data_IF_936304325364
#
_entry.id   IF_936304325364
#
_cell.length_a   1.000
_cell.length_b   1.000
_cell.length_c   1.000
_cell.angle_alpha   90.00
_cell.angle_beta   90.00
_cell.angle_gamma   90.00
#
_symmetry.space_group_name_H-M   'P 1'
#
loop_
_entity.id
_entity.type
_entity.pdbx_description
1 polymer ?
#
# COMPACT_ATOMS: atom_id res chain seq x y z
N UNK A 1 -41.80 7.89 21.21
CA UNK A 1 -40.47 7.26 20.51
C UNK A 1 -40.25 7.92 19.43
N UNK A 2 -39.34 8.48 18.59
CA UNK A 2 -39.26 8.14 17.35
C UNK A 2 -37.87 7.05 17.23
N UNK A 3 -38.45 5.88 16.06
CA UNK A 3 -37.86 4.93 15.96
C UNK A 3 -36.66 5.93 14.79
N UNK A 4 -35.33 5.98 15.04
CA UNK A 4 -34.06 6.51 14.16
C UNK A 4 -34.06 5.32 13.01
N UNK A 5 -34.95 5.57 12.20
CA UNK A 5 -34.85 5.15 10.99
C UNK A 5 -33.75 5.20 10.21
N UNK A 6 -32.29 4.63 10.56
CA UNK A 6 -31.25 4.90 9.15
C UNK A 6 -31.25 5.19 8.08
N UNK A 7 -31.12 5.93 7.54
CA UNK A 7 -31.44 6.09 5.91
C UNK A 7 -29.64 5.92 5.55
N UNK A 8 -30.18 4.73 4.77
CA UNK A 8 -28.87 4.53 3.81
C UNK A 8 -28.71 5.41 3.02
N UNK A 9 -27.20 5.41 2.28
CA UNK A 9 -26.70 5.98 1.08
C UNK A 9 -27.40 6.23 -0.08
N UNK A 10 -27.58 6.44 -1.33
CA UNK A 10 -27.68 6.29 -2.65
C UNK A 10 -26.47 5.60 -2.89
N UNK A 11 -27.12 4.32 -4.11
CA UNK A 11 -26.00 3.68 -4.35
C UNK A 11 -24.65 3.93 -5.33
N UNK A 12 -25.39 5.42 -5.62
CA UNK A 12 -24.45 6.16 -6.73
C UNK A 12 -23.08 6.70 -5.65
N UNK A 13 -23.72 7.20 -4.11
CA UNK A 13 -22.89 7.72 -3.21
C UNK A 13 -21.65 6.27 -2.39
N UNK A 14 -22.37 5.19 -2.57
CA UNK A 14 -21.71 4.18 -1.95
C UNK A 14 -20.63 3.62 -3.09
N UNK A 15 -21.32 3.58 -4.63
CA UNK A 15 -20.18 3.49 -5.51
C UNK A 15 -19.16 4.20 -5.28
N UNK A 16 -18.82 5.55 -5.06
CA UNK A 16 -18.05 6.83 -4.93
C UNK A 16 -17.24 6.34 -3.98
N UNK A 17 -17.76 6.14 -2.45
CA UNK A 17 -16.93 5.67 -1.32
C UNK A 17 -16.16 4.60 -1.53
N UNK A 18 -16.73 3.62 -1.47
CA UNK A 18 -16.34 2.17 -1.80
C UNK A 18 -15.09 2.58 -3.26
N UNK A 19 -15.40 3.03 -4.57
CA UNK A 19 -13.79 3.67 -5.45
C UNK A 19 -12.97 4.10 -4.75
N UNK A 20 -13.75 5.15 -3.97
CA UNK A 20 -12.05 6.09 -2.91
C UNK A 20 -11.86 5.42 -2.14
N UNK A 21 -12.04 4.31 -1.82
CA UNK A 21 -11.21 3.50 -0.48
C UNK A 21 -10.22 2.10 -1.29
N UNK A 22 -11.08 2.00 -2.73
CA UNK A 22 -10.10 0.98 -2.89
C UNK A 22 -9.26 1.44 -3.40
N UNK A 23 -9.41 2.88 -4.24
CA UNK A 23 -8.12 3.82 -4.71
C UNK A 23 -6.86 3.80 -3.69
N UNK A 24 -7.37 3.83 -2.22
CA UNK A 24 -6.83 4.47 -1.22
C UNK A 24 -5.62 2.79 -0.94
N UNK A 25 -6.12 1.81 -1.00
CA UNK A 25 -6.05 0.38 -1.15
C UNK A 25 -4.72 0.30 -2.59
N UNK A 26 -4.98 0.70 -3.60
CA UNK A 26 -4.11 0.27 -4.24
C UNK A 26 -3.35 0.96 -4.36
N UNK A 27 -2.98 2.44 -4.08
CA UNK A 27 -2.00 4.02 -3.68
C UNK A 27 -0.88 2.99 -2.87
N UNK A 28 -1.74 2.37 -1.53
CA UNK A 28 -0.70 1.97 -0.61
C UNK A 28 -0.04 0.67 -1.12
N UNK A 29 -0.54 0.31 -1.72
CA UNK A 29 0.07 -1.49 -1.80
C UNK A 29 0.72 -0.94 -3.59
N UNK A 30 0.34 -0.25 -4.35
CA UNK A 30 2.03 0.40 -4.92
C UNK A 30 2.94 0.83 -4.62
N UNK A 31 3.00 1.74 -3.87
CA UNK A 31 3.94 2.03 -2.93
C UNK A 31 4.65 1.16 -2.27
N UNK A 32 4.22 0.26 -1.65
CA UNK A 32 5.27 -0.91 -0.88
C UNK A 32 5.62 -1.48 -1.40
N UNK A 33 4.76 -2.10 -3.13
CA UNK A 33 5.54 -2.77 -4.21
C UNK A 33 6.60 -2.02 -4.39
N UNK A 34 6.55 -0.47 -4.52
CA UNK A 34 7.28 0.30 -5.76
C UNK A 34 8.82 0.52 -4.63
N UNK A 35 8.52 0.29 -3.28
CA UNK A 35 9.51 0.29 -2.70
C UNK A 35 10.20 -0.93 -2.22
N UNK A 36 9.85 -2.43 -2.26
CA UNK A 36 10.49 -3.41 -2.65
C UNK A 36 11.28 -3.32 -3.70
N UNK A 37 10.73 -3.43 -4.78
CA UNK A 37 11.68 -3.23 -5.94
C UNK A 37 12.69 -2.31 -5.96
N UNK A 38 12.65 -0.88 -5.31
CA UNK A 38 13.74 -0.27 -5.43
C UNK A 38 14.69 -0.69 -4.39
N UNK A 39 14.46 -1.26 -2.99
CA UNK A 39 15.38 -2.16 -2.29
C UNK A 39 15.94 -2.94 -3.02
N UNK A 40 15.20 -3.95 -3.60
CA UNK A 40 16.07 -5.24 -4.77
C UNK A 40 16.89 -4.44 -5.75
N UNK A 41 16.04 -3.42 -6.38
CA UNK A 41 17.16 -2.76 -7.69
C UNK A 41 18.46 -2.50 -6.78
N UNK A 42 18.43 -1.92 -6.03
CA UNK A 42 19.37 -0.59 -5.12
C UNK A 42 20.66 -2.10 -4.72
N UNK A 43 20.12 -2.76 -3.98
CA UNK A 43 21.16 -4.23 -3.42
C UNK A 43 21.59 -4.57 -4.27
N UNK A 44 21.61 -4.84 -5.96
CA UNK A 44 21.83 -5.37 -7.11
C UNK A 44 22.83 -4.51 -7.50
N UNK A 45 22.63 -3.04 -7.33
CA UNK A 45 23.79 -1.89 -7.73
C UNK A 45 24.74 -2.36 -6.93
N UNK A 46 24.69 -2.22 -5.79
CA UNK A 46 25.43 -2.24 -4.80
C UNK A 46 26.50 -3.33 -4.59
N UNK A 47 26.03 -4.24 -5.01
CA UNK A 47 26.75 -5.75 -5.09
C UNK A 47 27.77 -5.35 -6.31
N UNK A 48 26.81 -5.20 -7.58
CA UNK A 48 27.72 -4.84 -9.10
C UNK A 48 28.99 -3.96 -8.41
N UNK A 49 29.07 -2.97 -7.65
CA UNK A 49 29.43 -2.04 -7.58
C UNK A 49 31.12 -2.71 -6.80
N UNK A 50 30.32 -3.50 -5.91
CA UNK A 50 32.02 -4.08 -4.44
C UNK A 50 32.13 -4.89 -5.52
N UNK A 51 32.07 -6.15 -6.41
CA UNK A 51 31.92 -6.80 -7.44
C UNK A 51 33.00 -6.22 -9.07
N UNK A 52 32.74 -4.99 -9.37
CA UNK A 52 33.59 -4.01 -9.87
C UNK A 52 34.81 -3.13 -9.47
N UNK A 53 34.57 -2.89 -8.05
CA UNK A 53 35.93 -2.03 -6.82
C UNK A 53 36.80 -3.46 -6.81
N UNK A 54 36.65 -4.34 -6.90
CA UNK A 54 37.52 -6.03 -6.74
C UNK A 54 38.29 -6.14 -7.93
N UNK A 55 37.77 -5.72 -9.09
CA UNK A 55 38.11 -6.36 -10.13
C UNK A 55 38.60 -5.08 -11.32
N UNK A 56 38.34 -3.80 -11.00
CA UNK A 56 39.18 -2.45 -11.55
C UNK A 56 39.04 -0.95 -10.48
N UNK A 57 40.03 -0.22 -11.67
CA UNK A 57 39.68 1.09 -10.42
C UNK A 57 38.68 1.56 -10.78
N UNK A 58 38.40 2.89 -9.84
CA UNK A 58 38.00 3.98 -9.27
C UNK A 58 36.74 4.33 -10.80
N UNK A 59 37.39 4.04 -11.76
CA UNK A 59 36.55 5.03 -13.22
C UNK A 59 35.26 3.63 -13.70
N UNK A 60 35.68 2.87 -13.00
CA UNK A 60 34.70 1.63 -13.61
C UNK A 60 33.21 1.47 -12.90
N UNK A 61 32.89 2.31 -11.74
CA UNK A 61 31.87 2.97 -10.42
C UNK A 61 31.37 3.53 -11.01
N UNK A 62 31.29 5.04 -11.94
CA UNK A 62 31.57 5.73 -11.93
C UNK A 62 29.29 5.87 -12.78
N UNK A 63 29.41 4.92 -13.46
CA UNK A 63 28.14 4.81 -14.60
C UNK A 63 26.92 3.99 -13.32
N UNK A 64 27.72 3.15 -12.34
CA UNK A 64 27.19 2.28 -11.20
C UNK A 64 26.42 3.97 -10.32
N UNK A 65 27.19 4.53 -9.64
CA UNK A 65 26.95 5.31 -9.31
C UNK A 65 25.82 6.98 -9.14
N UNK A 66 26.04 6.35 -10.89
CA UNK A 66 24.93 7.47 -11.30
C UNK A 66 23.62 6.73 -11.70
N UNK A 67 23.78 5.40 -11.73
CA UNK A 67 21.83 4.74 -11.97
C UNK A 67 21.51 4.83 -10.39
N UNK A 68 22.61 4.55 -9.22
CA UNK A 68 22.03 5.06 -7.87
C UNK A 68 21.65 5.67 -7.46
N UNK A 69 22.12 7.14 -7.21
CA UNK A 69 21.32 8.22 -7.91
C UNK A 69 19.85 8.90 -8.62
N UNK A 70 20.13 8.07 -9.72
CA UNK A 70 18.86 8.28 -10.37
C UNK A 70 17.59 7.53 -9.79
N UNK A 71 17.92 6.49 -9.12
CA UNK A 71 17.30 5.21 -8.76
C UNK A 71 16.28 6.20 -7.14
N UNK A 72 17.42 6.90 -6.22
CA UNK A 72 16.72 7.53 -5.79
C UNK A 72 15.90 8.96 -6.21
N UNK A 73 16.06 9.38 -6.97
CA UNK A 73 14.97 10.78 -7.39
C UNK A 73 13.51 10.05 -8.02
N UNK A 74 13.27 8.96 -8.52
CA UNK A 74 12.11 7.98 -8.86
C UNK A 74 11.35 8.10 -7.48
N UNK A 75 10.62 9.03 -7.43
CA UNK A 75 9.38 8.93 -6.22
C UNK A 75 8.18 8.23 -6.80
N UNK A 76 7.63 7.33 -5.91
CA UNK A 76 6.46 6.32 -6.17
C UNK A 76 5.09 7.98 -6.27
N UNK A 77 4.35 7.51 -7.54
CA UNK A 77 3.52 8.40 -7.60
C UNK A 77 1.74 7.60 -7.84
N UNK A 78 0.85 8.71 -6.60
CA UNK A 78 -0.69 7.80 -5.96
C UNK A 78 -1.36 8.30 -7.50
N UNK A 79 -1.99 7.57 -7.95
CA UNK A 79 -3.31 7.22 -8.84
C UNK A 79 -4.47 8.05 -8.18
N UNK A 80 -4.40 8.94 -9.12
CA UNK A 80 -5.73 9.95 -8.89
C UNK A 80 -7.06 9.21 -9.19
N UNK A 81 -7.09 8.19 -9.64
CA UNK A 81 -8.45 7.32 -10.07
C UNK A 81 -8.02 5.81 -10.02
N UNK A 82 -8.71 5.00 -9.53
CA UNK A 82 -8.95 3.82 -9.43
C UNK A 82 -8.92 2.78 -11.16
N UNK A 83 -7.77 2.01 -11.08
CA UNK A 83 -6.82 1.65 -12.37
C UNK A 83 -8.35 0.82 -13.27
N UNK A 84 -8.63 -0.32 -12.26
CA UNK A 84 -9.96 -1.08 -12.73
C UNK A 84 -11.40 -0.53 -12.65
N UNK A 85 -11.98 0.23 -12.75
CA UNK A 85 -12.94 0.74 -12.57
C UNK A 85 -14.26 -0.15 -13.37
N UNK A 86 -13.64 -0.94 -14.40
CA UNK A 86 -15.12 -1.55 -15.19
C UNK A 86 -15.28 -2.74 -14.18
N UNK A 87 -14.70 -3.76 -13.71
CA UNK A 87 -14.69 -4.43 -12.98
C UNK A 87 -15.26 -4.18 -11.96
N UNK A 88 -14.85 -3.35 -11.12
CA UNK A 88 -16.31 -2.20 -10.21
C UNK A 88 -16.90 -2.08 -10.65
N UNK A 89 -17.51 -1.61 -11.48
CA UNK A 89 -18.67 -1.45 -12.00
C UNK A 89 -19.85 -2.28 -12.33
N UNK A 90 -19.12 -3.40 -12.85
CA UNK A 90 -19.55 -4.42 -13.06
C UNK A 90 -20.79 -5.41 -12.18
N UNK A 91 -19.73 -5.43 -10.76
CA UNK A 91 -20.01 -5.99 -9.42
C UNK A 91 -21.04 -5.14 -9.37
N UNK A 92 -21.25 -3.63 -8.97
CA UNK A 92 -22.01 -2.32 -8.13
C UNK A 92 -23.34 -2.92 -9.25
N UNK A 93 -23.02 -3.19 -10.47
CA UNK A 93 -24.47 -3.22 -11.46
C UNK A 93 -24.84 -4.58 -11.25
N UNK A 94 -24.41 -5.40 -11.04
CA UNK A 94 -24.85 -7.03 -10.51
C UNK A 94 -25.75 -7.11 -9.43
N UNK A 95 -25.04 -6.55 -8.35
CA UNK A 95 -25.66 -6.50 -7.26
C UNK A 95 -26.94 -5.81 -7.02
N UNK A 96 -27.35 -4.26 -8.36
CA UNK A 96 -28.27 -4.04 -8.16
C UNK A 96 -29.49 -4.12 -9.72
N UNK A 97 -28.96 -5.53 -10.75
CA UNK A 97 -29.61 -5.49 -11.25
C UNK A 97 -30.32 -7.59 -10.58
N UNK A 98 -29.75 -7.97 -9.43
CA UNK A 98 -30.84 -8.96 -8.77
C UNK A 98 -32.07 -8.73 -7.96
N UNK A 99 -33.05 -9.40 -8.28
CA UNK A 99 -34.37 -9.67 -8.42
C UNK A 99 -34.84 -9.17 -6.80
N UNK A 100 -33.76 -8.64 -6.07
CA UNK A 100 -33.82 -8.64 -4.58
C UNK A 100 -33.94 -6.89 -4.09
N UNK A 101 -34.74 -6.56 -3.35
CA UNK A 101 -35.52 -5.02 -3.48
C UNK A 101 -34.04 -3.95 -3.02
N UNK A 102 -34.18 -3.29 -3.52
CA UNK A 102 -32.94 -2.03 -3.40
C UNK A 102 -32.37 -1.79 -2.20
N UNK A 103 -33.15 -1.97 -1.66
CA UNK A 103 -33.13 -1.91 0.06
C UNK A 103 -31.33 -3.05 0.34
N UNK A 104 -31.82 -3.67 0.16
CA UNK A 104 -31.04 -5.00 0.10
C UNK A 104 -29.78 -4.59 -0.21
N UNK A 105 -30.26 -4.25 -1.67
CA UNK A 105 -28.50 -3.94 -2.44
C UNK A 105 -27.29 -2.67 -2.07
N UNK A 106 -28.44 -1.70 -1.72
CA UNK A 106 -28.23 -0.35 -0.66
C UNK A 106 -27.56 -0.93 0.74
N UNK A 107 -28.12 -1.44 1.62
CA UNK A 107 -27.25 -2.45 3.15
C UNK A 107 -26.44 -3.58 2.58
N UNK A 108 -26.01 -4.03 1.34
CA UNK A 108 -25.12 -4.86 0.91
C UNK A 108 -23.73 -3.99 0.45
N UNK A 109 -24.30 -2.90 0.10
CA UNK A 109 -22.61 -2.40 -0.57
C UNK A 109 -22.43 -1.19 0.45
N UNK A 110 -23.20 -0.97 1.67
CA UNK A 110 -22.74 0.01 2.75
C UNK A 110 -21.96 -1.26 3.90
N UNK A 111 -22.48 -2.56 4.02
CA UNK A 111 -22.11 -3.64 4.23
C UNK A 111 -19.99 -3.49 4.17
N UNK A 112 -20.25 -3.59 2.45
CA UNK A 112 -19.22 -4.02 1.66
C UNK A 112 -17.93 -2.41 2.19
N UNK A 113 -18.52 -0.82 2.05
CA UNK A 113 -17.82 0.25 2.59
C UNK A 113 -17.56 -0.09 3.31
N UNK A 114 -18.20 -0.42 4.54
CA UNK A 114 -17.79 -0.11 5.72
C UNK A 114 -16.86 -1.43 6.25
N UNK A 115 -16.86 -2.63 5.67
CA UNK A 115 -15.86 -3.68 5.64
C UNK A 115 -14.77 -3.07 5.10
N UNK A 116 -14.37 -2.23 4.31
CA UNK A 116 -13.27 -2.36 3.46
C UNK A 116 -12.67 -0.80 4.66
N UNK A 117 -13.33 -0.38 4.84
CA UNK A 117 -13.14 1.11 6.18
C UNK A 117 -12.85 0.42 7.38
N UNK A 118 -13.49 -0.37 7.95
CA UNK A 118 -12.32 -1.34 9.43
C UNK A 118 -11.51 -1.83 8.84
N UNK A 119 -11.32 -2.47 7.80
CA UNK A 119 -10.29 -3.34 7.62
C UNK A 119 -8.93 -2.26 7.31
N UNK A 120 -9.20 -0.85 7.01
CA UNK A 120 -8.02 -0.13 7.11
C UNK A 120 -7.35 0.43 8.29
N UNK A 121 -8.77 0.82 9.09
CA UNK A 121 -8.23 0.98 10.57
C UNK A 121 -7.76 -0.27 11.20
N UNK A 122 -8.53 -0.86 11.59
CA UNK A 122 -7.58 -2.30 11.92
C UNK A 122 -6.45 -2.26 11.57
N UNK A 123 -6.02 -1.89 10.32
CA UNK A 123 -4.63 -2.51 10.07
C UNK A 123 -3.80 -1.16 10.61
N UNK A 124 -4.39 0.28 10.84
CA UNK A 124 -3.51 1.12 11.14
C UNK A 124 -3.37 1.29 12.87
N UNK A 125 -4.80 0.67 13.32
CA UNK A 125 -4.00 0.18 14.98
C UNK A 125 -2.93 -0.72 14.90
N UNK A 126 -2.84 -2.01 14.24
CA UNK A 126 -2.18 -2.95 14.31
C UNK A 126 -0.43 -2.58 14.34
N UNK A 127 -0.46 -1.34 13.10
CA UNK A 127 1.14 -1.44 13.21
C UNK A 127 1.53 -0.14 13.81
N UNK A 128 0.03 0.68 14.62
CA UNK A 128 1.23 1.54 15.84
C UNK A 128 1.30 1.07 16.78
N UNK A 129 0.32 0.01 17.19
CA UNK A 129 0.33 -0.84 18.67
C UNK A 129 1.33 -2.08 18.61
N UNK A 130 1.94 -2.62 17.11
CA UNK A 130 2.74 -3.83 17.37
C UNK A 130 3.98 -2.88 15.97
N UNK A 131 4.51 -1.81 15.88
CA UNK A 131 5.26 -1.67 15.05
C UNK A 131 6.19 -2.83 14.18
N UNK A 132 6.71 -3.65 15.05
CA UNK A 132 7.44 -4.81 15.03
C UNK A 132 6.70 -5.65 13.87
N UNK A 133 5.64 -5.69 13.23
CA UNK A 133 5.54 -6.43 12.92
C UNK A 133 5.37 -6.14 10.88
N UNK A 134 5.62 -4.76 10.64
CA UNK A 134 6.26 -4.46 9.56
C UNK A 134 7.59 -3.88 9.39
N UNK A 135 8.40 -4.62 10.47
CA UNK A 135 9.80 -3.96 10.51
C UNK A 135 10.79 -5.31 10.22
N UNK A 136 11.92 -5.37 8.61
CA UNK A 136 12.71 -6.14 8.33
C UNK A 136 13.31 -6.50 9.74
N UNK A 137 13.86 -7.81 9.29
CA UNK A 137 14.60 -8.18 10.42
C UNK A 137 15.41 -7.49 11.07
N UNK A 138 16.54 -6.88 9.88
CA UNK A 138 17.56 -5.96 9.90
C UNK A 138 17.00 -4.91 11.20
N UNK A 139 16.50 -4.25 10.68
CA UNK A 139 15.67 -2.92 11.15
C UNK A 139 15.22 -3.28 13.01
N UNK A 140 14.78 -4.63 13.20
CA UNK A 140 14.31 -5.00 14.21
C UNK A 140 15.42 -5.20 15.37
N UNK A 141 16.63 -6.24 14.77
CA UNK A 141 17.51 -6.15 15.30
C UNK A 141 18.37 -4.78 16.06
N UNK A 142 18.72 -4.25 14.73
CA UNK A 142 19.04 -2.42 14.81
C UNK A 142 18.31 -1.71 16.41
N UNK A 143 17.17 -1.76 16.27
CA UNK A 143 16.14 -1.16 17.24
C UNK A 143 16.40 -1.64 18.94
N UNK A 144 16.41 -3.15 18.67
CA UNK A 144 16.75 -3.78 19.99
C UNK A 144 17.82 -3.68 20.67
N UNK A 145 19.39 -3.58 19.55
CA UNK A 145 20.69 -3.61 19.69
C UNK A 145 20.49 -1.82 20.72
N UNK A 146 19.66 -0.74 19.70
CA UNK A 146 19.96 0.38 20.47
C UNK A 146 19.36 1.03 21.49
N UNK A 147 18.50 -0.06 22.06
CA UNK A 147 17.95 -0.36 23.31
C UNK A 147 18.29 -0.27 24.36
N UNK A 148 19.78 -1.11 24.03
CA UNK A 148 20.71 -1.79 25.23
C UNK A 148 21.93 -1.06 24.97
N UNK A 149 21.84 -0.14 24.38
CA UNK A 149 23.45 0.72 24.02
C UNK A 149 24.11 -0.01 23.17
N UNK A 150 23.41 -1.21 22.29
CA UNK A 150 24.56 -1.61 21.29
C UNK A 150 24.17 -1.53 19.84
N UNK A 151 25.62 -1.14 18.76
CA UNK A 151 25.44 -0.47 17.56
C UNK A 151 25.59 -1.80 16.78
N UNK A 152 24.74 -1.72 15.85
CA UNK A 152 24.65 -3.29 14.57
C UNK A 152 25.76 -3.06 13.28
N UNK A 153 26.48 -3.67 12.70
CA UNK A 153 27.18 -3.18 12.02
C UNK A 153 26.17 -3.77 10.81
N UNK A 154 26.47 -2.32 10.03
CA UNK A 154 25.83 -2.57 8.26
C UNK A 154 26.69 -3.22 7.36
#
# INVERSE_FOLDING_TARGET
MSIFTRSLPSIKQLQKSIALELLHYENTTAKSLAKAELEKTKTYYDYLKRVKAAQGGIKDTKDIDAKLADLTKKGSHDNTELQDKTNFNGIVENASNDKLPEEYARNNLENVHQYLKNQREYFDLLTRYNPGLLMSQSDNVSKTANRVGLEVPN
#
